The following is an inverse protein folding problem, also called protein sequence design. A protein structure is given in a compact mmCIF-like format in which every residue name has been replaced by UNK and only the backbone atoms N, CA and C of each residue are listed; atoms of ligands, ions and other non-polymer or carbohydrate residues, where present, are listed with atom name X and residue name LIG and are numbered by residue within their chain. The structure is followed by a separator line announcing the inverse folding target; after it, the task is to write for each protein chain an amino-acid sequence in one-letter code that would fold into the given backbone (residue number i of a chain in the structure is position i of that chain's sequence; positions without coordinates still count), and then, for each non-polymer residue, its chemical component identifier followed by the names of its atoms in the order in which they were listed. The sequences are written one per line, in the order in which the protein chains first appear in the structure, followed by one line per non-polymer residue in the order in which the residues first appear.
data_IF_650981831064
#
_entry.id   IF_650981831064
#
_cell.length_a   1.000
_cell.length_b   1.000
_cell.length_c   1.000
_cell.angle_alpha   90.00
_cell.angle_beta   90.00
_cell.angle_gamma   90.00
#
_symmetry.space_group_name_H-M   'P 1'
#
loop_
_entity.id
_entity.type
_entity.pdbx_description
1 polymer ?
#
# COMPACT_ATOMS: atom_id res chain seq x y z
N UNK A 1 4.19 -19.48 -9.37
CA UNK A 1 3.53 -19.97 -7.90
C UNK A 1 2.18 -20.12 -8.47
N UNK A 2 1.76 -21.20 -8.25
CA UNK A 2 -0.07 -21.64 -8.55
C UNK A 2 -1.08 -20.67 -7.87
N UNK A 3 -2.18 -19.93 -8.76
CA UNK A 3 -2.69 -19.25 -8.18
C UNK A 3 -3.26 -18.98 -7.08
N UNK A 4 -3.37 -19.69 -6.53
CA UNK A 4 -3.99 -20.40 -4.94
C UNK A 4 -2.90 -20.08 -3.69
N UNK A 5 -1.71 -20.32 -4.21
CA UNK A 5 -0.84 -20.28 -3.49
C UNK A 5 -0.44 -18.45 -3.02
N UNK A 6 -0.65 -17.70 -4.33
CA UNK A 6 -0.61 -16.14 -4.40
C UNK A 6 -1.64 -15.61 -3.47
N UNK A 7 -2.88 -16.00 -3.76
CA UNK A 7 -3.87 -15.80 -2.90
C UNK A 7 -3.89 -15.47 -1.60
N UNK A 8 -3.58 -16.96 -1.03
CA UNK A 8 -3.38 -17.35 0.06
C UNK A 8 -2.50 -16.70 1.04
N UNK A 9 -0.97 -16.11 -0.28
CA UNK A 9 0.07 -15.23 0.85
C UNK A 9 -0.69 -13.30 1.18
N UNK A 10 -1.34 -13.64 -0.17
CA UNK A 10 -1.81 -12.11 -0.06
C UNK A 10 -2.99 -11.70 1.23
N UNK A 11 -3.66 -12.69 1.26
CA UNK A 11 -4.66 -12.33 2.46
C UNK A 11 -3.74 -13.07 3.92
N UNK A 12 -2.92 -13.80 4.14
CA UNK A 12 -2.43 -13.46 4.94
C UNK A 12 -1.27 -12.18 5.50
N UNK A 13 -0.92 -12.19 4.10
CA UNK A 13 -0.41 -10.37 4.12
C UNK A 13 -1.15 -9.56 5.24
N UNK A 14 -2.64 -9.27 4.17
CA UNK A 14 -3.57 -7.89 4.71
C UNK A 14 -3.97 -8.26 6.24
N UNK A 15 -4.28 -9.60 6.99
CA UNK A 15 -4.68 -10.06 8.19
C UNK A 15 -3.29 -9.49 9.09
N UNK A 16 -2.26 -9.04 8.79
CA UNK A 16 -1.18 -8.79 9.31
C UNK A 16 -0.92 -7.34 9.52
N UNK A 17 -1.30 -6.33 8.77
CA UNK A 17 -1.05 -4.76 8.16
C UNK A 17 -1.98 -4.21 9.55
N UNK A 18 -1.39 -3.44 9.80
CA UNK A 18 -2.81 -2.49 10.62
C UNK A 18 -3.84 -2.04 9.76
N UNK A 19 -3.89 -2.04 8.63
CA UNK A 19 -4.87 -1.42 7.30
C UNK A 19 -5.75 -2.71 7.40
N UNK A 20 -5.60 -4.01 7.78
CA UNK A 20 -6.45 -5.10 7.33
C UNK A 20 -6.55 -5.20 5.92
N UNK A 21 -5.67 -4.49 5.17
CA UNK A 21 -5.52 -5.15 4.03
C UNK A 21 -4.64 -4.26 2.95
N UNK A 22 -4.36 -5.52 1.97
CA UNK A 22 -2.99 -5.04 1.11
C UNK A 22 -3.55 -4.13 0.15
N UNK A 23 -2.44 -3.03 0.18
CA UNK A 23 -2.25 -1.58 -0.84
C UNK A 23 -2.74 -1.70 -2.22
N UNK A 24 -3.59 -1.56 -3.02
CA UNK A 24 -4.17 -1.89 -4.38
C UNK A 24 -3.64 -0.79 -5.17
N UNK A 25 -3.18 -1.08 -6.77
CA UNK A 25 -3.26 0.02 -7.36
C UNK A 25 -3.67 1.07 -7.86
N UNK A 26 -4.93 1.27 -7.41
CA UNK A 26 -5.89 2.34 -7.04
C UNK A 26 -5.24 3.26 -5.87
N UNK A 27 -4.52 3.02 -4.41
CA UNK A 27 -3.89 3.50 -4.10
C UNK A 27 -2.67 4.30 -3.91
N UNK A 28 -1.86 3.41 -4.87
CA UNK A 28 -0.48 3.83 -5.39
C UNK A 28 -1.22 4.95 -6.41
N UNK A 29 -1.73 5.14 -7.47
CA UNK A 29 -2.83 6.18 -8.13
C UNK A 29 -2.72 7.58 -7.02
N UNK A 30 -3.66 7.38 -6.41
CA UNK A 30 -4.15 8.29 -5.01
C UNK A 30 -3.14 8.95 -4.72
N UNK A 31 -1.48 8.08 -4.25
CA UNK A 31 -0.48 8.60 -3.69
C UNK A 31 -0.11 9.33 -5.04
N UNK A 32 -0.06 9.37 -5.64
CA UNK A 32 1.11 10.75 -6.96
C UNK A 32 0.04 11.49 -7.32
N UNK A 33 -1.48 11.30 -7.32
CA UNK A 33 -2.63 12.57 -7.09
C UNK A 33 -2.05 13.34 -5.71
N UNK A 34 -2.26 12.68 -4.71
CA UNK A 34 -1.46 13.94 -3.62
C UNK A 34 -0.74 14.49 -3.76
N UNK A 35 0.69 14.32 -4.21
CA UNK A 35 1.62 14.61 -4.41
C UNK A 35 1.62 15.60 -5.41
N UNK A 36 0.85 15.77 -6.51
CA UNK A 36 0.80 16.43 -7.72
C UNK A 36 0.09 17.74 -7.34
N UNK A 37 -1.20 17.52 -6.49
CA UNK A 37 -2.24 18.09 -6.17
C UNK A 37 -1.62 19.30 -5.12
N UNK A 38 -1.06 18.98 -4.27
CA UNK A 38 -0.28 19.51 -3.14
C UNK A 38 1.40 20.17 -2.93
N UNK A 39 1.22 21.53 -4.11
CA UNK A 39 2.43 22.09 -4.04
C UNK A 39 3.63 22.66 -3.25
N UNK A 40 2.84 21.97 -1.84
CA UNK A 40 3.48 22.15 -0.70
C UNK A 40 4.56 20.85 0.01
N UNK A 41 4.19 19.74 -1.05
CA UNK A 41 4.58 18.95 -0.39
C UNK A 41 5.64 18.57 -1.63
N UNK A 42 7.07 18.59 -0.93
CA UNK A 42 8.14 18.58 -1.48
C UNK A 42 9.50 17.62 -0.83
N UNK A 43 10.58 17.37 -1.38
CA UNK A 43 11.42 16.51 -0.95
C UNK A 43 11.59 15.24 0.16
N UNK A 44 10.19 14.79 -0.03
CA UNK A 44 9.33 13.46 1.23
C UNK A 44 9.54 12.48 0.43
N UNK A 45 9.56 11.50 1.00
CA UNK A 45 8.85 9.97 0.80
C UNK A 45 7.53 9.87 1.06
N UNK A 46 6.35 9.12 0.58
CA UNK A 46 5.37 9.19 1.08
C UNK A 46 4.89 7.54 0.80
N UNK A 47 4.82 6.72 2.34
CA UNK A 47 4.64 5.17 2.08
C UNK A 47 3.15 4.84 2.16
N UNK A 48 3.11 4.16 1.55
CA UNK A 48 1.55 3.44 0.66
C UNK A 48 1.15 1.76 0.55
N UNK A 49 1.36 1.42 2.04
CA UNK A 49 2.33 -0.08 2.73
C UNK A 49 1.06 -0.79 3.22
N UNK A 50 0.28 -0.22 4.01
CA UNK A 50 -0.82 -0.64 4.85
C UNK A 50 -0.28 -1.03 6.34
N UNK A 51 0.44 0.08 6.58
CA UNK A 51 1.26 -0.27 7.94
C UNK A 51 2.27 -1.02 8.25
N UNK A 52 3.23 -1.63 6.50
CA UNK A 52 3.85 -2.86 6.81
C UNK A 52 5.03 -2.32 7.27
N UNK A 53 5.66 -1.08 7.54
CA UNK A 53 6.82 -0.55 8.04
C UNK A 53 6.76 -0.39 9.93
N UNK A 54 5.63 -0.28 9.81
CA UNK A 54 5.04 -0.09 11.78
C UNK A 54 4.96 -1.85 12.51
N UNK A 55 4.70 -2.64 11.63
CA UNK A 55 3.86 -3.80 11.89
C UNK A 55 4.99 -4.72 12.49
#
# INVERSE_FOLDING_TARGET
MAPDARRSMIESAAARLPAGRVAQAADIASGYLFAIDTPSVTGTVIDIDGGALIS
#
